data_IF_263278567381
#
_entry.id   IF_263278567381
#
_cell.length_a   1.000
_cell.length_b   1.000
_cell.length_c   1.000
_cell.angle_alpha   90.00
_cell.angle_beta   90.00
_cell.angle_gamma   90.00
#
_symmetry.space_group_name_H-M   'P 1'
#
loop_
_entity.id
_entity.type
_entity.pdbx_description
1 polymer ?
#
# COMPACT_ATOMS: atom_id res chain seq x y z
N UNK A 1 -2.79 -4.08 14.44
CA UNK A 1 -3.24 -4.68 13.80
C UNK A 1 -3.49 -6.19 13.92
N UNK A 2 -4.46 -7.13 13.85
CA UNK A 2 -4.93 -8.65 14.49
C UNK A 2 -5.40 -9.37 13.41
N UNK A 3 -5.02 -10.89 13.44
CA UNK A 3 -5.47 -11.91 12.53
C UNK A 3 -6.52 -11.81 12.10
N UNK A 4 -7.57 -11.40 13.06
CA UNK A 4 -9.13 -11.29 12.89
C UNK A 4 -9.16 -10.35 11.55
N UNK A 5 -8.62 -8.93 11.54
CA UNK A 5 -8.42 -7.81 10.92
C UNK A 5 -8.62 -8.73 9.48
N UNK A 6 -7.59 -9.54 9.17
CA UNK A 6 -7.14 -10.25 7.52
C UNK A 6 -7.73 -11.48 7.59
N UNK A 7 -8.99 -11.92 9.00
CA UNK A 7 -9.83 -12.81 8.85
C UNK A 7 -11.12 -13.03 7.97
N UNK A 8 -11.61 -10.89 8.79
CA UNK A 8 -12.51 -10.63 8.15
C UNK A 8 -12.35 -10.13 6.69
N UNK A 9 -11.67 -10.33 6.21
CA UNK A 9 -11.46 -9.36 4.91
C UNK A 9 -11.40 -10.82 3.80
N UNK A 10 -11.62 -12.11 4.14
CA UNK A 10 -11.68 -13.60 3.52
C UNK A 10 -13.42 -13.91 4.28
N UNK A 11 -13.70 -13.54 5.02
CA UNK A 11 -14.73 -14.32 5.41
C UNK A 11 -15.81 -13.55 5.54
N UNK A 12 -15.56 -11.54 5.76
CA UNK A 12 -17.23 -11.13 5.83
C UNK A 12 -17.75 -10.69 3.96
N UNK A 13 -17.02 -11.02 2.78
CA UNK A 13 -17.34 -11.29 1.50
C UNK A 13 -18.20 -12.62 1.25
N UNK A 14 -17.52 -14.16 1.87
CA UNK A 14 -17.89 -15.14 1.43
C UNK A 14 -19.57 -15.06 2.51
N UNK A 15 -19.59 -14.56 3.68
CA UNK A 15 -20.71 -14.79 4.60
C UNK A 15 -22.19 -13.23 3.33
N UNK A 16 -21.19 -12.46 2.83
CA UNK A 16 -22.35 -11.41 1.97
C UNK A 16 -22.79 -12.71 0.83
N UNK A 17 -21.87 -13.13 0.16
CA UNK A 17 -22.15 -14.34 -0.84
C UNK A 17 -23.37 -15.26 -0.75
N UNK A 18 -23.16 -15.42 0.77
CA UNK A 18 -24.35 -16.69 1.54
C UNK A 18 -26.05 -15.90 1.89
N UNK A 19 -26.12 -14.60 1.05
CA UNK A 19 -27.43 -14.08 1.62
C UNK A 19 -28.85 -14.69 1.15
N UNK A 20 -28.62 -16.00 1.00
CA UNK A 20 -30.16 -16.57 0.67
C UNK A 20 -31.13 -16.95 1.60
N UNK A 21 -31.65 -16.06 1.49
CA UNK A 21 -33.27 -16.80 2.20
C UNK A 21 -33.76 -17.97 2.58
N UNK A 22 -33.46 -18.38 3.38
CA UNK A 22 -33.94 -19.81 4.54
C UNK A 22 -35.18 -20.37 4.20
N UNK A 23 -35.71 -21.13 3.17
CA UNK A 23 -36.98 -22.13 3.02
C UNK A 23 -37.68 -22.09 3.99
N UNK A 24 -38.78 -21.58 3.91
CA UNK A 24 -39.92 -21.73 5.64
C UNK A 24 -39.95 -23.07 5.57
N UNK A 25 -39.66 -24.52 4.86
CA UNK A 25 -40.16 -25.30 4.57
C UNK A 25 -39.63 -26.27 6.10
N UNK A 26 -37.94 -25.66 5.99
CA UNK A 26 -37.06 -25.65 6.96
C UNK A 26 -37.63 -25.30 8.41
N UNK A 27 -37.94 -24.81 8.69
CA UNK A 27 -38.47 -23.92 10.17
C UNK A 27 -39.27 -24.96 10.70
N UNK A 28 -40.37 -25.90 10.08
CA UNK A 28 -41.02 -27.23 10.44
C UNK A 28 -39.97 -28.17 11.47
N UNK A 29 -38.83 -28.44 10.90
CA UNK A 29 -38.06 -29.90 10.62
C UNK A 29 -36.69 -29.48 11.05
N UNK A 30 -36.40 -29.26 11.89
CA UNK A 30 -34.83 -28.78 13.18
C UNK A 30 -33.54 -30.10 12.65
N UNK A 31 -33.96 -31.47 12.07
CA UNK A 31 -33.23 -32.42 11.58
C UNK A 31 -32.90 -31.91 10.22
N UNK A 32 -33.73 -31.22 9.40
CA UNK A 32 -33.63 -31.13 7.80
C UNK A 32 -32.56 -29.81 7.87
N UNK A 33 -33.01 -28.94 8.54
CA UNK A 33 -32.64 -27.43 8.81
C UNK A 33 -31.08 -27.79 9.41
N UNK A 34 -31.14 -28.51 10.43
CA UNK A 34 -29.32 -28.88 10.40
C UNK A 34 -28.52 -29.72 9.57
N UNK A 35 -29.15 -30.69 9.00
CA UNK A 35 -28.54 -31.07 7.42
C UNK A 35 -27.85 -29.77 6.33
N UNK A 36 -29.20 -29.09 6.17
CA UNK A 36 -28.70 -28.35 5.87
C UNK A 36 -28.08 -26.84 5.64
N UNK A 37 -28.07 -26.62 7.22
CA UNK A 37 -26.43 -26.03 7.65
C UNK A 37 -25.32 -26.65 7.64
N UNK A 38 -25.23 -27.91 7.87
CA UNK A 38 -24.12 -28.78 7.52
C UNK A 38 -23.61 -28.75 6.25
N UNK A 39 -24.73 -28.73 5.03
CA UNK A 39 -23.83 -28.72 4.00
C UNK A 39 -23.57 -27.50 3.44
N UNK A 40 -24.20 -27.02 4.09
CA UNK A 40 -23.61 -24.94 3.64
C UNK A 40 -21.86 -24.89 4.84
N UNK A 41 -21.97 -25.07 5.85
CA UNK A 41 -20.52 -25.15 6.92
C UNK A 41 -19.90 -25.63 5.85
N UNK A 42 -19.54 -26.93 5.43
CA UNK A 42 -18.65 -27.94 4.10
C UNK A 42 -18.44 -26.70 3.12
N UNK A 43 -19.47 -26.15 2.33
CA UNK A 43 -19.34 -25.02 0.73
C UNK A 43 -18.40 -23.81 1.42
N UNK A 44 -19.12 -23.69 2.31
CA UNK A 44 -18.22 -22.25 3.15
C UNK A 44 -16.81 -22.40 3.59
N UNK A 45 -16.16 -23.63 3.82
CA UNK A 45 -15.35 -24.28 4.47
C UNK A 45 -14.17 -24.14 3.31
N UNK A 46 -14.85 -24.69 2.43
CA UNK A 46 -13.83 -25.10 1.01
C UNK A 46 -13.70 -23.70 0.28
N UNK A 47 -14.55 -22.44 0.30
CA UNK A 47 -14.54 -21.48 -0.36
C UNK A 47 -13.66 -20.50 1.12
N UNK A 48 -13.25 -21.02 1.98
CA UNK A 48 -12.63 -20.22 3.02
C UNK A 48 -10.88 -20.47 2.76
N UNK A 49 -10.74 -22.20 2.45
CA UNK A 49 -9.93 -22.99 1.96
C UNK A 49 -9.03 -22.81 0.13
N UNK A 50 -9.79 -22.22 -0.46
CA UNK A 50 -9.74 -21.77 -2.00
C UNK A 50 -9.45 -20.34 -1.89
N UNK A 51 -10.05 -19.41 -0.64
CA UNK A 51 -9.18 -18.07 -0.75
C UNK A 51 -7.95 -17.79 -1.30
N UNK A 52 -7.83 -16.63 -2.18
CA UNK A 52 -6.84 -16.01 -2.29
C UNK A 52 -6.18 -15.30 -1.41
N UNK A 53 -5.30 -15.77 -0.36
CA UNK A 53 -4.37 -15.27 0.88
C UNK A 53 -3.71 -14.10 0.32
N UNK A 54 -2.82 -14.43 -0.98
CA UNK A 54 -2.00 -13.19 -1.62
C UNK A 54 -2.44 -12.15 -2.02
N UNK A 55 -3.79 -11.87 -2.47
CA UNK A 55 -4.81 -11.22 -2.54
C UNK A 55 -5.17 -10.79 -1.54
N UNK A 56 -5.56 -11.05 -0.50
CA UNK A 56 -5.81 -10.73 0.90
C UNK A 56 -5.09 -9.43 1.30
N UNK A 57 -3.67 -10.01 1.08
CA UNK A 57 -2.79 -9.83 2.09
C UNK A 57 -2.09 -7.98 1.16
N UNK A 58 -2.18 -8.49 -0.04
CA UNK A 58 -1.54 -7.79 -0.87
C UNK A 58 -2.78 -6.18 -1.02
N UNK A 59 -4.07 -6.33 -1.06
CA UNK A 59 -5.16 -5.45 -0.29
C UNK A 59 -4.75 -4.71 0.73
N UNK A 60 -4.99 -5.43 2.39
CA UNK A 60 -4.71 -5.11 3.71
C UNK A 60 -3.02 -4.38 3.49
N UNK A 61 -1.97 -4.79 2.63
CA UNK A 61 -0.53 -3.81 2.49
C UNK A 61 -1.09 -2.29 2.21
N UNK A 62 -1.70 -2.60 0.95
CA UNK A 62 -2.17 -1.26 0.39
C UNK A 62 -2.77 -0.18 1.23
N UNK A 63 -4.00 -0.91 1.91
CA UNK A 63 -5.09 -0.34 2.92
C UNK A 63 -4.15 0.49 4.12
N UNK A 64 -3.30 -0.15 4.58
CA UNK A 64 -2.39 -0.26 5.75
C UNK A 64 -1.12 1.03 5.25
N UNK A 65 -0.61 0.82 3.85
CA UNK A 65 0.17 1.62 3.70
C UNK A 65 -0.61 3.18 3.17
N UNK A 66 -1.63 3.29 2.61
CA UNK A 66 -2.23 4.66 2.18
C UNK A 66 -3.26 5.03 2.66
N UNK A 67 -3.72 4.23 4.30
CA UNK A 67 -4.31 4.81 4.74
C UNK A 67 -3.83 5.43 6.09
N UNK A 68 -2.70 6.08 6.65
CA UNK A 68 -2.25 6.88 7.63
C UNK A 68 -2.02 8.49 7.04
N UNK A 69 -2.64 9.14 7.39
CA UNK A 69 -2.46 10.48 7.22
C UNK A 69 -0.65 10.96 7.84
N UNK A 70 -0.31 11.59 6.46
CA UNK A 70 1.17 12.18 6.96
C UNK A 70 0.99 13.46 7.95
N UNK A 71 2.19 13.29 8.71
CA UNK A 71 2.10 14.61 9.33
C UNK A 71 3.06 15.44 8.41
N UNK A 72 2.57 16.44 7.67
CA UNK A 72 3.12 17.01 6.88
C UNK A 72 3.65 18.73 7.05
N UNK A 73 4.29 18.28 8.60
CA UNK A 73 4.74 19.90 8.76
C UNK A 73 5.64 19.99 8.12
N UNK A 74 5.59 21.27 7.65
CA UNK A 74 6.72 22.24 6.71
C UNK A 74 6.56 21.75 5.35
N UNK A 75 5.25 21.02 4.93
CA UNK A 75 5.57 20.60 3.44
C UNK A 75 5.00 21.32 2.55
N UNK A 76 4.57 22.64 2.88
CA UNK A 76 4.10 24.46 2.17
C UNK A 76 5.09 24.74 1.26
N UNK A 77 6.23 24.94 2.56
CA UNK A 77 7.35 25.49 2.14
C UNK A 77 8.53 24.53 1.62
N UNK A 78 8.65 23.45 1.34
CA UNK A 78 9.50 22.50 1.26
C UNK A 78 8.92 22.40 -0.41
N UNK A 79 7.63 22.20 -0.61
CA UNK A 79 6.57 22.22 -2.16
C UNK A 79 7.67 23.81 -2.89
N UNK A 80 7.09 25.12 -2.13
CA UNK A 80 7.21 26.13 -2.43
C UNK A 80 9.04 26.32 -3.37
N UNK A 81 9.72 25.42 -2.21
CA UNK A 81 11.37 25.62 -2.27
C UNK A 81 11.85 24.44 -3.45
N UNK A 82 11.22 23.64 -3.70
CA UNK A 82 11.23 22.59 -4.37
C UNK A 82 12.10 22.84 -5.90
N UNK A 83 11.60 24.23 -6.26
CA UNK A 83 12.18 24.52 -7.81
C UNK A 83 13.69 24.40 -7.26
N UNK A 84 14.33 24.90 -6.31
CA UNK A 84 15.42 25.42 -5.97
C UNK A 84 16.24 24.55 -5.37
N UNK A 85 15.76 22.98 -5.37
CA UNK A 85 16.44 21.64 -5.68
C UNK A 85 18.09 21.62 -6.53
N UNK A 86 18.79 21.50 -6.10
CA UNK A 86 19.73 21.11 -6.79
C UNK A 86 21.17 19.64 -6.30
N UNK A 87 22.27 19.73 -7.20
CA UNK A 87 22.75 18.42 -6.97
C UNK A 87 23.31 17.91 -5.46
N UNK A 88 23.24 19.15 -5.14
CA UNK A 88 23.96 19.45 -3.44
C UNK A 88 22.96 19.60 -2.19
N UNK A 89 21.83 19.73 -2.62
CA UNK A 89 20.38 20.02 -1.10
C UNK A 89 20.58 18.58 -0.91
N UNK A 90 20.67 19.26 0.58
CA UNK A 90 20.43 18.04 1.85
C UNK A 90 19.03 18.07 1.63
N UNK A 91 18.51 16.39 1.61
CA UNK A 91 17.38 16.23 1.75
C UNK A 91 17.49 14.94 2.95
N UNK A 92 16.29 14.98 3.47
CA UNK A 92 16.02 14.34 4.66
C UNK A 92 14.66 13.01 4.44
N UNK A 93 14.76 12.07 4.27
CA UNK A 93 13.93 11.17 4.35
C UNK A 93 12.73 11.64 5.90
N UNK A 94 11.36 12.57 5.66
CA UNK A 94 10.26 12.85 6.67
C UNK A 94 10.18 11.77 7.98
N UNK A 95 10.03 11.89 8.72
CA UNK A 95 9.84 11.30 10.11
C UNK A 95 8.47 11.05 9.94
N UNK A 96 8.39 9.81 10.22
CA UNK A 96 6.94 9.16 10.19
C UNK A 96 6.34 8.61 9.11
N UNK A 97 7.16 9.09 7.64
CA UNK A 97 6.62 8.89 6.29
C UNK A 97 6.80 7.25 6.27
N UNK A 98 5.92 6.64 5.13
CA UNK A 98 6.10 5.40 5.25
C UNK A 98 6.42 5.07 3.72
N UNK A 99 6.89 4.39 3.12
CA UNK A 99 6.87 4.07 1.27
C UNK A 99 7.33 2.35 1.03
N UNK A 100 6.54 2.04 0.44
CA UNK A 100 6.48 0.34 0.28
C UNK A 100 6.42 0.49 -1.38
N UNK A 101 7.35 -0.40 -1.85
CA UNK A 101 7.56 -0.55 -3.13
C UNK A 101 7.28 -1.46 -3.76
N UNK A 102 6.23 -1.47 -4.50
CA UNK A 102 5.90 -2.89 -5.35
C UNK A 102 6.01 -2.73 -6.94
N UNK A 103 6.88 -3.79 -7.66
CA UNK A 103 6.37 -3.79 -8.62
C UNK A 103 5.31 -4.17 -9.63
N UNK A 104 4.64 -3.38 -10.50
CA UNK A 104 4.11 -3.59 -11.64
C UNK A 104 4.24 -3.95 -12.94
N UNK A 105 4.86 -5.05 -13.63
CA UNK A 105 5.09 -5.14 -15.31
C UNK A 105 6.21 -3.83 -15.18
N UNK A 106 6.00 -3.07 -16.14
CA UNK A 106 7.04 -1.77 -16.42
C UNK A 106 6.95 -0.58 -15.41
N UNK A 107 6.30 -0.60 -15.11
CA UNK A 107 5.55 0.47 -13.67
C UNK A 107 6.02 -0.16 -12.25
N UNK A 108 6.60 0.65 -11.34
CA UNK A 108 7.00 0.84 -10.01
C UNK A 108 6.08 1.96 -9.07
N UNK A 109 5.32 1.02 -8.14
CA UNK A 109 4.20 1.43 -7.85
C UNK A 109 5.16 2.02 -6.18
N UNK A 110 5.29 3.33 -5.70
CA UNK A 110 5.48 3.79 -4.37
C UNK A 110 4.04 3.88 -3.74
N UNK A 111 3.92 3.07 -2.91
CA UNK A 111 2.84 3.64 -1.17
C UNK A 111 3.20 4.09 -0.38
N UNK A 112 2.67 5.34 -0.63
CA UNK A 112 3.07 6.34 0.36
C UNK A 112 2.09 6.46 1.43
N UNK A 113 1.92 7.13 2.48
CA UNK A 113 0.93 7.21 3.90
C UNK A 113 -0.35 7.17 3.41
N UNK A 114 -0.68 8.29 2.41
CA UNK A 114 -2.09 8.80 1.70
C UNK A 114 -2.31 8.36 0.34
N UNK A 115 -1.46 8.15 -0.60
CA UNK A 115 -1.61 8.13 -1.92
C UNK A 115 -0.24 7.13 -2.58
N UNK A 116 -0.64 6.38 -3.87
CA UNK A 116 -0.02 5.87 -4.56
C UNK A 116 0.92 7.13 -5.42
N UNK A 117 2.32 6.66 -5.84
CA UNK A 117 2.90 7.24 -7.25
C UNK A 117 3.26 6.01 -7.94
N UNK A 118 3.10 6.39 -9.43
CA UNK A 118 3.60 5.52 -10.34
C UNK A 118 4.70 6.94 -10.90
N UNK A 119 5.56 5.64 -11.06
CA UNK A 119 7.12 5.83 -11.20
C UNK A 119 7.46 4.44 -12.40
N UNK A 120 8.38 4.69 -13.84
CA UNK A 120 8.84 3.87 -14.54
C UNK A 120 9.48 2.67 -13.79
N UNK A 121 9.59 1.23 -13.92
CA UNK A 121 10.28 0.19 -13.27
C UNK A 121 11.99 0.80 -13.48
N UNK A 122 12.33 1.37 -14.42
CA UNK A 122 14.27 1.48 -14.57
C UNK A 122 14.78 2.44 -13.88
N UNK A 123 13.73 3.04 -13.14
CA UNK A 123 14.49 3.81 -11.53
C UNK A 123 14.01 3.09 -10.48
N UNK A 124 13.65 2.09 -10.45
CA UNK A 124 13.76 1.01 -9.56
C UNK A 124 15.03 1.27 -8.16
N UNK A 125 16.28 1.24 -9.16
CA UNK A 125 17.67 1.23 -8.14
C UNK A 125 17.56 2.67 -7.89
N UNK A 126 17.69 3.92 -7.85
CA UNK A 126 17.73 5.33 -7.60
C UNK A 126 16.40 4.87 -6.32
N UNK A 127 15.09 4.75 -6.65
CA UNK A 127 14.45 4.63 -5.97
C UNK A 127 14.20 4.03 -4.41
N UNK A 128 15.19 2.52 -4.41
CA UNK A 128 16.10 1.52 -3.22
C UNK A 128 16.99 2.45 -2.87
N UNK A 129 17.86 3.00 -3.41
CA UNK A 129 18.93 3.83 -2.84
C UNK A 129 17.95 4.92 -1.81
N UNK A 130 17.51 6.04 -2.77
CA UNK A 130 16.47 7.42 -1.80
C UNK A 130 15.35 6.64 -0.76
N UNK A 131 15.30 5.41 -0.58
CA UNK A 131 14.41 4.90 0.67
C UNK A 131 15.36 4.08 1.28
N UNK A 132 16.40 3.76 0.93
CA UNK A 132 17.15 2.91 2.47
C UNK A 132 18.26 4.05 3.17
N UNK A 133 18.13 5.50 2.65
CA UNK A 133 18.53 6.31 3.49
C UNK A 133 17.75 7.23 4.72
N UNK A 134 18.52 8.15 5.27
CA UNK A 134 17.51 8.88 6.04
C UNK A 134 17.63 10.17 5.37
N UNK A 135 19.35 10.65 5.11
CA UNK A 135 19.41 11.41 4.43
C UNK A 135 20.37 11.47 2.74
N UNK A 136 20.08 12.33 2.37
CA UNK A 136 20.29 12.09 0.87
C UNK A 136 20.86 13.39 0.12
N UNK A 137 21.62 13.39 -0.96
CA UNK A 137 21.83 14.94 -2.45
C UNK A 137 21.08 13.89 -3.25
N UNK A 138 20.57 14.82 -4.28
CA UNK A 138 20.37 14.30 -5.46
C UNK A 138 22.05 13.55 -6.33
N UNK A 139 23.02 13.87 -6.20
CA UNK A 139 24.18 13.63 -6.55
C UNK A 139 24.41 11.85 -6.20
N UNK A 140 24.15 11.68 -4.58
CA UNK A 140 23.82 10.30 -4.48
C UNK A 140 23.84 9.46 -4.79
N UNK A 141 22.80 9.37 -5.95
CA UNK A 141 21.55 8.83 -7.06
C UNK A 141 22.25 8.78 -8.58
N UNK A 142 23.35 9.50 -8.69
CA UNK A 142 24.16 9.65 -9.85
C UNK A 142 24.64 8.25 -10.55
N UNK A 143 24.96 6.90 -9.83
CA UNK A 143 24.74 5.57 -10.08
C UNK A 143 23.93 5.27 -10.47
N UNK A 144 22.34 5.72 -10.87
CA UNK A 144 21.53 4.94 -11.45
C UNK A 144 21.19 6.06 -11.93
N UNK A 145 20.70 7.48 -12.09
CA UNK A 145 20.24 8.24 -12.54
C UNK A 145 21.15 9.37 -13.28
N UNK A 146 20.91 9.80 -14.47
CA UNK A 146 21.51 11.14 -14.79
C UNK A 146 21.16 12.38 -13.79
N UNK A 147 21.87 13.89 -13.71
CA UNK A 147 21.87 14.64 -12.77
C UNK A 147 20.49 15.25 -12.96
N UNK A 148 19.79 15.27 -14.01
CA UNK A 148 18.68 16.32 -14.35
C UNK A 148 17.24 14.96 -13.53
N UNK A 149 17.38 13.42 -14.25
CA UNK A 149 17.08 12.88 -13.29
C UNK A 149 16.31 12.72 -12.27
N UNK A 150 17.95 12.66 -11.54
CA UNK A 150 17.75 12.53 -9.87
C UNK A 150 17.20 13.95 -9.30
N UNK A 151 18.00 15.10 -10.08
CA UNK A 151 16.80 16.14 -9.32
C UNK A 151 15.38 16.22 -9.83
N UNK A 152 14.92 15.67 -10.54
CA UNK A 152 13.36 15.66 -11.00
C UNK A 152 12.79 14.75 -9.94
N UNK A 153 13.73 13.15 -9.76
CA UNK A 153 13.03 11.98 -8.77
C UNK A 153 12.97 12.76 -7.49
N UNK A 154 14.24 13.10 -7.23
CA UNK A 154 13.92 14.12 -5.53
C UNK A 154 12.93 15.41 -5.22
N UNK A 155 13.13 16.51 -6.29
CA UNK A 155 12.13 17.17 -6.27
C UNK A 155 10.64 16.77 -6.16
N UNK A 156 10.33 15.63 -6.85
CA UNK A 156 8.75 14.84 -6.88
C UNK A 156 8.50 14.68 -5.86
N UNK A 157 10.06 13.29 -4.72
CA UNK A 157 9.25 13.23 -3.79
C UNK A 157 9.42 13.78 -2.71
N UNK A 158 9.89 15.63 -3.11
CA UNK A 158 9.66 16.36 -1.65
C UNK A 158 8.49 16.81 -1.84
N UNK A 159 7.90 17.09 -3.30
CA UNK A 159 6.20 17.43 -3.59
C UNK A 159 5.33 16.15 -3.13
N UNK A 160 5.76 15.19 -3.00
CA UNK A 160 4.75 13.73 -2.43
C UNK A 160 5.29 13.54 -0.96
N UNK A 161 5.67 14.31 -0.31
CA UNK A 161 5.75 14.65 0.94
C UNK A 161 6.79 13.31 1.82
N UNK A 162 7.78 12.41 0.74
CA UNK A 162 8.28 11.40 1.48
C UNK A 162 10.17 12.26 2.00
N UNK A 163 10.02 13.35 1.40
CA UNK A 163 11.64 14.03 1.55
C UNK A 163 10.78 15.42 2.04
N UNK A 164 12.07 15.92 2.45
CA UNK A 164 11.56 17.25 3.51
C UNK A 164 13.52 17.87 2.73
N UNK A 165 13.58 19.46 2.37
CA UNK A 165 14.69 20.29 2.53
C UNK A 165 15.22 20.46 4.13
N UNK A 166 16.47 20.01 4.07
CA UNK A 166 17.18 19.94 5.63
C UNK A 166 17.96 21.61 5.08
N UNK A 167 17.21 22.66 6.45
CA UNK A 167 17.60 24.18 6.47
C UNK A 167 18.90 24.65 7.65
#
# INVERSE_FOLDING_TARGET
>A
YVWRDLLKRVVDPLLAAADDPLPAALFDDPEALAAALRDRLATFADAVRDADAAGVVATHERAFATGRQPLLGGALLDVLNAPGIDDDTLLRRRKGSTCLLRPAGERLHLLLGDRRVTVPARIEPAVRELVAHDELRPRDLHDHLDAAGAIVLTRRMVREGLLEVVR
#
